data_IF_651198010285
#
_entry.id   IF_651198010285
#
_cell.length_a   1.000
_cell.length_b   1.000
_cell.length_c   1.000
_cell.angle_alpha   90.00
_cell.angle_beta   90.00
_cell.angle_gamma   90.00
#
_symmetry.space_group_name_H-M   'P 1'
#
loop_
_entity.id
_entity.type
_entity.pdbx_description
1 polymer ?
#
# COMPACT_ATOMS: atom_id res chain seq x y z
N UNK A 1 -6.88 19.71 9.99
CA UNK A 1 -6.46 18.13 9.83
C UNK A 1 -5.38 18.17 9.16
N UNK A 2 -4.44 18.42 10.30
CA UNK A 2 -2.69 17.93 9.49
C UNK A 2 -2.61 16.51 9.33
N UNK A 3 -3.12 16.33 7.92
CA UNK A 3 -2.46 14.89 7.40
C UNK A 3 -1.09 15.20 7.47
N UNK A 4 -0.29 14.31 8.14
CA UNK A 4 1.28 13.86 8.28
C UNK A 4 1.30 13.43 6.95
N UNK A 5 2.55 14.10 6.04
CA UNK A 5 2.57 14.07 4.90
C UNK A 5 3.04 12.35 5.06
N UNK A 6 3.06 11.31 4.14
CA UNK A 6 3.23 10.31 4.04
C UNK A 6 4.18 9.94 3.58
N UNK A 7 5.64 10.71 3.93
CA UNK A 7 6.57 10.71 3.12
C UNK A 7 7.31 9.04 2.39
N UNK A 8 6.92 8.71 2.47
CA UNK A 8 7.17 7.27 2.36
C UNK A 8 5.94 6.01 2.05
N UNK A 9 5.21 5.89 0.99
CA UNK A 9 3.70 4.92 1.24
C UNK A 9 4.67 3.87 1.14
N UNK A 10 3.44 2.66 1.69
CA UNK A 10 3.89 1.52 1.91
C UNK A 10 3.38 0.71 1.00
N UNK A 11 4.57 -0.05 0.86
CA UNK A 11 4.96 -1.29 -0.17
C UNK A 11 3.65 -2.23 0.15
N UNK A 12 3.28 -2.94 -1.23
CA UNK A 12 2.07 -3.70 -1.34
C UNK A 12 2.60 -5.14 0.04
N UNK A 13 3.77 -5.18 0.59
CA UNK A 13 4.30 -6.17 1.63
C UNK A 13 3.71 -5.34 2.64
N UNK A 14 4.27 -4.14 2.99
CA UNK A 14 3.73 -3.24 4.48
C UNK A 14 2.00 -3.40 4.21
N UNK A 15 1.41 -2.92 3.64
CA UNK A 15 -0.23 -3.37 3.15
C UNK A 15 -0.26 -4.91 3.80
N UNK A 16 0.00 -5.85 3.12
CA UNK A 16 -0.42 -6.92 3.51
C UNK A 16 -0.15 -7.36 5.18
N UNK A 17 1.16 -7.20 5.40
CA UNK A 17 1.26 -7.11 6.93
C UNK A 17 0.23 -6.29 7.71
N UNK A 18 -0.29 -5.64 7.63
CA UNK A 18 -0.93 -4.36 8.50
C UNK A 18 -1.96 -4.48 8.07
N UNK A 19 -3.08 -5.65 7.20
CA UNK A 19 -4.32 -6.01 6.71
C UNK A 19 -4.14 -7.51 7.87
N UNK A 20 -3.27 -8.00 7.65
CA UNK A 20 -2.82 -9.10 8.57
C UNK A 20 -3.06 -9.02 9.93
N UNK A 21 -2.24 -7.83 10.41
CA UNK A 21 -2.22 -7.56 11.99
C UNK A 21 -3.58 -6.92 12.56
N UNK A 22 -3.65 -5.99 11.60
CA UNK A 22 -5.11 -5.49 12.46
C UNK A 22 -6.02 -5.26 12.26
N UNK A 23 -6.26 -5.42 11.27
CA UNK A 23 -7.98 -6.20 10.36
C UNK A 23 -7.83 -7.95 10.56
N UNK A 24 -7.38 -8.74 10.96
CA UNK A 24 -6.66 -10.24 10.62
C UNK A 24 -7.02 -10.59 9.31
N UNK A 25 -7.16 -9.70 8.39
CA UNK A 25 -7.26 -10.17 6.67
C UNK A 25 -6.07 -10.91 6.24
N UNK A 26 -5.89 -11.88 6.06
CA UNK A 26 -4.86 -12.48 5.29
C UNK A 26 -5.09 -12.60 3.48
N UNK A 27 -3.89 -12.05 3.77
CA UNK A 27 -4.07 -11.87 2.07
C UNK A 27 -2.80 -12.46 1.64
N UNK A 28 -2.67 -12.83 0.02
CA UNK A 28 -1.34 -13.07 -0.84
C UNK A 28 -0.62 -11.39 -1.43
N UNK A 29 0.35 -11.06 -1.19
CA UNK A 29 1.10 -9.73 -1.56
C UNK A 29 0.64 -9.75 -3.19
N UNK A 30 0.28 -10.69 -4.06
CA UNK A 30 0.10 -10.79 -5.26
C UNK A 30 -1.86 -10.19 -5.54
N UNK A 31 -2.64 -10.26 -4.65
CA UNK A 31 -3.87 -9.97 -4.47
C UNK A 31 -3.63 -8.55 -3.84
N UNK A 32 -2.79 -8.30 -2.87
CA UNK A 32 -2.96 -6.94 -2.39
C UNK A 32 -2.41 -5.94 -3.75
N UNK A 33 -1.27 -6.58 -4.70
CA UNK A 33 -0.63 -5.94 -5.34
C UNK A 33 -2.26 -5.53 -6.66
N UNK A 34 -3.34 -6.39 -7.15
CA UNK A 34 -3.86 -6.08 -8.10
C UNK A 34 -5.04 -5.65 -7.27
N UNK A 35 -5.88 -5.57 -5.40
CA UNK A 35 -6.47 -4.33 -5.26
C UNK A 35 -6.04 -3.28 -5.56
N UNK A 36 -4.39 -3.11 -5.31
CA UNK A 36 -4.01 -1.52 -5.43
C UNK A 36 -4.24 -1.19 -6.79
N UNK A 37 -4.08 -1.85 -7.84
CA UNK A 37 -4.23 -1.09 -8.84
C UNK A 37 -5.70 -1.05 -9.53
N UNK A 38 -6.51 -1.66 -8.99
CA UNK A 38 -8.07 -1.75 -9.49
C UNK A 38 -8.33 -0.37 -8.79
N UNK A 39 -8.08 0.06 -7.61
CA UNK A 39 -8.45 1.43 -7.23
C UNK A 39 -7.37 2.45 -7.38
N UNK A 40 -6.80 2.46 -8.59
CA UNK A 40 -5.83 2.98 -9.31
C UNK A 40 -4.51 3.76 -8.11
N UNK A 41 -4.50 2.93 -7.25
CA UNK A 41 -2.91 3.65 -6.22
C UNK A 41 -2.31 3.01 -6.87
N UNK A 42 -0.95 4.02 -7.15
CA UNK A 42 0.20 3.74 -7.38
C UNK A 42 1.41 3.11 -6.64
N UNK A 43 1.95 2.39 -7.12
CA UNK A 43 3.37 1.68 -6.25
C UNK A 43 4.22 2.85 -5.87
N UNK A 44 4.54 2.31 -4.19
CA UNK A 44 5.28 3.31 -3.29
C UNK A 44 7.00 3.56 -4.52
N UNK A 45 7.24 2.76 -4.82
CA UNK A 45 8.29 2.80 -6.23
C UNK A 45 7.99 3.96 -7.15
N UNK A 46 6.80 3.60 -8.02
CA UNK A 46 6.51 4.52 -9.13
C UNK A 46 6.30 5.69 -8.92
N UNK A 47 5.93 6.13 -7.60
CA UNK A 47 5.72 7.55 -6.93
C UNK A 47 7.13 8.09 -6.48
N UNK A 48 8.01 7.71 -6.13
CA UNK A 48 9.14 7.85 -6.07
C UNK A 48 9.97 8.50 -7.57
N UNK A 49 9.74 7.95 -8.69
CA UNK A 49 10.32 8.09 -9.57
C UNK A 49 9.43 9.81 -10.55
N UNK A 50 8.39 10.15 -10.09
CA UNK A 50 7.19 11.45 -10.60
C UNK A 50 7.54 12.42 -9.57
N UNK A 51 9.17 12.29 -8.69
CA UNK A 51 9.02 13.69 -7.66
C UNK A 51 10.60 14.02 -8.25
#
# INVERSE_FOLDING_TARGET
LNKGIITYPYSDGKIKNKLKNEYKIALARRTVREYRKEIEIDSSFQRRIKK
#
